data_IF_345356155436
#
_entry.id   IF_345356155436
#
_cell.length_a   1.000
_cell.length_b   1.000
_cell.length_c   1.000
_cell.angle_alpha   90.00
_cell.angle_beta   90.00
_cell.angle_gamma   90.00
#
_symmetry.space_group_name_H-M   'P 1'
#
loop_
_entity.id
_entity.type
_entity.pdbx_description
1 polymer ?
#
# COMPACT_ATOMS: atom_id res chain seq x y z
N UNK A 1 0.48 19.46 0.48
CA UNK A 1 0.37 18.11 -0.11
C UNK A 1 1.52 17.17 0.04
N UNK A 2 1.45 16.01 0.77
CA UNK A 2 2.53 14.96 0.85
C UNK A 2 2.86 14.63 -0.29
N UNK A 3 3.94 13.95 0.18
CA UNK A 3 4.44 13.28 -1.02
C UNK A 3 4.52 12.40 -1.87
N UNK A 4 3.55 11.44 -1.19
CA UNK A 4 2.95 10.66 -1.88
C UNK A 4 1.82 10.88 -3.01
N UNK A 5 0.95 11.97 -2.50
CA UNK A 5 0.32 12.70 -3.41
C UNK A 5 1.06 13.40 -5.14
N UNK A 6 2.61 12.79 -4.92
CA UNK A 6 2.90 13.65 -6.08
C UNK A 6 3.72 12.38 -6.44
N UNK A 7 3.40 11.06 -6.20
CA UNK A 7 4.24 10.44 -7.27
C UNK A 7 3.23 9.73 -8.17
N UNK A 8 3.93 9.30 -9.05
CA UNK A 8 3.19 9.13 -10.30
C UNK A 8 1.85 8.12 -9.74
N UNK A 9 0.60 8.47 -10.67
CA UNK A 9 -0.42 6.97 -11.20
C UNK A 9 -1.30 7.77 -9.31
N UNK A 10 -0.50 8.42 -8.51
CA UNK A 10 -1.38 8.54 -7.04
C UNK A 10 -1.78 10.22 -7.30
N UNK A 11 -3.20 10.42 -6.94
CA UNK A 11 -3.79 11.48 -7.02
C UNK A 11 -4.72 11.96 -5.57
N UNK A 12 -4.98 13.21 -5.54
CA UNK A 12 -5.61 13.93 -3.82
C UNK A 12 -5.90 12.89 -3.50
N UNK A 13 -7.07 11.79 -4.10
CA UNK A 13 -7.64 10.62 -3.53
C UNK A 13 -7.07 9.44 -2.87
N UNK A 14 -6.03 9.18 -3.27
CA UNK A 14 -5.07 8.56 -3.09
C UNK A 14 -4.48 8.39 -1.63
N UNK A 15 -3.77 9.97 -1.76
CA UNK A 15 -3.09 10.56 -0.97
C UNK A 15 -3.97 10.84 0.01
N UNK A 16 -5.02 11.26 0.27
CA UNK A 16 -5.65 10.81 1.41
C UNK A 16 -6.08 9.41 1.92
N UNK A 17 -6.57 8.80 1.37
CA UNK A 17 -6.31 7.41 1.94
C UNK A 17 -4.75 6.80 2.60
N UNK A 18 -4.25 6.78 2.11
CA UNK A 18 -2.86 6.97 2.58
C UNK A 18 -2.36 7.51 3.67
N UNK A 19 -2.56 8.56 3.76
CA UNK A 19 -2.20 9.94 5.06
C UNK A 19 -3.57 9.31 5.90
N UNK A 20 -4.13 8.68 5.87
CA UNK A 20 -5.17 8.26 6.46
C UNK A 20 -4.58 7.43 7.40
N UNK A 21 -3.63 6.29 7.19
CA UNK A 21 -3.09 5.13 7.51
C UNK A 21 -1.49 5.52 7.77
N UNK A 22 -1.17 7.12 8.29
CA UNK A 22 0.18 7.13 8.40
C UNK A 22 0.90 6.86 7.51
N UNK A 23 1.25 7.18 5.81
CA UNK A 23 1.96 7.07 4.84
C UNK A 23 1.58 7.95 4.35
N UNK A 24 3.21 8.83 4.44
CA UNK A 24 3.07 10.33 3.50
C UNK A 24 4.11 10.79 2.98
N UNK A 25 5.53 9.76 2.96
CA UNK A 25 6.59 9.65 1.89
C UNK A 25 6.41 8.34 0.96
N UNK A 26 7.00 8.56 -0.21
CA UNK A 26 8.03 7.71 -0.69
C UNK A 26 8.40 6.48 0.11
N UNK A 27 9.41 6.76 0.96
CA UNK A 27 9.76 5.68 1.62
C UNK A 27 8.93 5.13 2.70
N UNK A 28 8.09 5.70 3.24
CA UNK A 28 6.83 4.73 4.57
C UNK A 28 5.91 3.82 3.02
N UNK A 29 6.17 4.55 2.24
CA UNK A 29 4.75 4.01 1.05
C UNK A 29 5.94 2.34 0.86
N UNK A 30 7.26 3.08 0.56
CA UNK A 30 8.11 1.70 -0.24
C UNK A 30 8.02 0.74 1.21
N UNK A 31 8.46 1.03 2.12
CA UNK A 31 8.50 0.14 3.12
C UNK A 31 7.05 -0.83 3.62
N UNK A 32 5.89 -0.19 3.52
CA UNK A 32 4.90 -0.63 3.33
C UNK A 32 4.49 -1.74 2.42
N UNK A 33 4.34 -1.32 1.29
CA UNK A 33 4.33 -1.74 -0.08
C UNK A 33 2.63 -1.57 -0.58
N UNK A 34 2.63 -2.34 -1.88
CA UNK A 34 1.44 -1.94 -2.44
C UNK A 34 0.55 -3.13 -1.32
N UNK A 35 0.63 -4.11 -1.33
CA UNK A 35 -0.35 -4.98 -0.81
C UNK A 35 -0.72 -5.00 0.63
N UNK A 36 -0.11 -4.26 1.57
CA UNK A 36 0.04 -4.37 2.83
C UNK A 36 -0.72 -2.87 3.04
N UNK A 37 -0.37 -1.76 2.16
CA UNK A 37 -1.24 -0.74 2.15
C UNK A 37 -2.49 -0.93 1.69
N UNK A 38 -3.07 -1.65 0.87
CA UNK A 38 -5.09 -2.33 0.34
C UNK A 38 -4.69 -2.73 2.00
N UNK A 39 -4.24 -3.83 2.42
CA UNK A 39 -4.72 -4.33 4.02
C UNK A 39 -5.09 -3.57 4.66
N UNK A 40 -4.11 -2.40 4.88
CA UNK A 40 -4.27 -1.95 6.12
C UNK A 40 -5.22 -1.02 5.89
N UNK A 41 -5.69 -0.42 4.47
CA UNK A 41 -6.61 0.51 4.50
C UNK A 41 -8.00 -0.25 4.64
N UNK A 42 -8.19 -1.61 4.27
CA UNK A 42 -8.83 -2.57 4.51
C UNK A 42 -9.47 -2.37 6.10
N UNK A 43 -8.46 -2.74 6.53
CA UNK A 43 -8.57 -2.56 8.38
C UNK A 43 -8.99 -1.08 8.96
N UNK A 44 -8.55 -0.37 8.22
CA UNK A 44 -9.48 1.06 8.75
C UNK A 44 -10.77 1.41 7.98
N UNK A 45 -11.15 0.63 7.49
CA UNK A 45 -12.41 0.64 7.25
C UNK A 45 -12.80 1.59 5.92
N UNK A 46 -11.40 1.44 4.91
CA UNK A 46 -11.95 2.03 3.68
C UNK A 46 -12.00 0.89 2.45
N UNK A 47 -12.45 1.72 1.44
CA UNK A 47 -13.15 0.63 0.46
C UNK A 47 -11.80 0.49 -0.72
N UNK A 48 -10.98 0.26 -0.46
CA UNK A 48 -9.47 0.73 -1.66
C UNK A 48 -9.94 -0.79 -2.72
N UNK A 49 -9.57 0.08 -4.04
CA UNK A 49 -9.95 -0.80 -5.27
C UNK A 49 -8.53 -1.66 -5.78
N UNK A 50 -8.76 -3.04 -6.42
CA UNK A 50 -7.83 -3.58 -6.85
C UNK A 50 -6.29 -2.31 -7.73
N UNK A 51 -7.13 -1.52 -8.78
CA UNK A 51 -6.61 -0.58 -9.46
C UNK A 51 -5.67 0.50 -8.30
N UNK A 52 -6.11 0.87 -7.33
CA UNK A 52 -5.21 1.27 -6.34
C UNK A 52 -3.83 0.52 -5.79
N UNK A 53 -3.65 -0.77 -5.63
CA UNK A 53 -2.73 -1.42 -5.53
C UNK A 53 -1.96 -1.43 -7.15
N UNK A 54 -2.13 -1.42 -7.93
CA UNK A 54 -1.45 -1.22 -9.50
C UNK A 54 -0.78 -0.23 -9.00
N UNK A 55 -1.76 1.04 -9.21
CA UNK A 55 -1.35 2.27 -9.01
C UNK A 55 0.15 2.03 -8.14
N UNK A 56 -0.16 2.27 -6.91
CA UNK A 56 0.98 1.99 -5.84
C UNK A 56 2.16 1.31 -6.00
N UNK A 57 2.01 0.43 -6.82
CA UNK A 57 2.89 -0.39 -7.51
C UNK A 57 3.76 0.13 -8.57
N UNK A 58 3.19 0.89 -9.34
CA UNK A 58 3.64 1.11 -10.36
C UNK A 58 4.42 2.18 -9.96
N UNK A 59 3.98 3.14 -9.50
CA UNK A 59 4.33 4.52 -8.35
C UNK A 59 5.69 4.23 -7.76
N UNK A 60 5.78 2.90 -7.01
CA UNK A 60 6.77 2.60 -6.99
C UNK A 60 8.02 2.37 -7.36
N UNK A 61 7.65 1.42 -9.04
CA UNK A 61 8.20 1.41 -10.25
C UNK A 61 8.57 2.65 -10.91
N UNK A 62 8.05 3.64 -10.27
CA UNK A 62 8.23 5.12 -11.07
C UNK A 62 7.76 4.94 -12.82
N UNK A 63 6.82 4.02 -12.83
CA UNK A 63 6.03 3.95 -14.45
C UNK A 63 4.31 3.89 -14.20
N UNK A 64 4.05 4.53 -15.27
CA UNK A 64 3.20 4.34 -15.71
C UNK A 64 1.95 3.36 -15.26
N UNK A 65 0.72 3.48 -14.68
CA UNK A 65 0.46 2.02 -14.06
C UNK A 65 -0.40 1.22 -15.12
N UNK A 66 -0.34 1.57 -16.65
CA UNK A 66 -0.98 0.89 -17.35
C UNK A 66 0.28 0.04 -18.23
N UNK A 67 1.21 0.49 -18.03
CA UNK A 67 2.94 -0.46 -18.16
C UNK A 67 3.45 -1.36 -17.12
N UNK A 68 2.62 -1.72 -15.71
CA UNK A 68 2.82 -2.81 -14.88
C UNK A 68 2.84 -3.68 -15.78
N UNK A 69 3.93 -4.52 -15.93
CA UNK A 69 3.44 -6.29 -16.13
C UNK A 69 2.67 -6.92 -15.70
N UNK A 70 2.32 -7.96 -16.58
CA UNK A 70 0.99 -8.58 -16.03
C UNK A 70 1.88 -9.87 -15.14
N UNK A 71 2.99 -10.24 -14.75
CA UNK A 71 3.47 -11.14 -14.20
C UNK A 71 3.39 -10.54 -12.70
N UNK A 72 3.80 -8.68 -12.70
CA UNK A 72 3.74 -7.88 -11.45
C UNK A 72 2.46 -8.15 -10.70
N UNK A 73 1.04 -7.90 -11.99
CA UNK A 73 -0.09 -8.18 -11.42
C UNK A 73 -0.35 -9.46 -10.95
N UNK A 74 -0.22 -10.64 -11.69
CA UNK A 74 -0.43 -11.96 -10.93
C UNK A 74 0.08 -12.07 -9.69
N UNK A 75 1.19 -11.44 -9.11
CA UNK A 75 2.15 -11.72 -7.86
C UNK A 75 1.28 -10.97 -7.57
N UNK A 76 1.01 -9.69 -7.24
CA UNK A 76 0.08 -9.25 -5.95
C UNK A 76 -1.14 -9.37 -5.64
N UNK A 77 -1.88 -9.88 -6.88
CA UNK A 77 -3.07 -10.64 -7.03
C UNK A 77 -2.87 -11.89 -6.11
N UNK A 78 -2.13 -12.70 -6.24
CA UNK A 78 -2.16 -13.64 -5.11
C UNK A 78 -1.52 -13.22 -3.77
N UNK A 79 -0.66 -12.67 -3.86
CA UNK A 79 -0.26 -11.98 -2.48
C UNK A 79 -1.46 -11.23 -1.66
N UNK A 80 -2.29 -10.82 -2.24
CA UNK A 80 -3.75 -10.45 -1.94
C UNK A 80 -4.36 -11.35 -1.59
N UNK A 81 -4.59 -12.52 -1.92
CA UNK A 81 -5.52 -13.70 -2.06
C UNK A 81 -5.05 -14.49 -1.27
N UNK A 82 -3.63 -14.66 -0.43
CA UNK A 82 -2.83 -15.37 0.02
C UNK A 82 -3.68 -15.30 1.88
N UNK A 83 -3.72 -15.87 2.55
CA UNK A 83 -3.99 -15.92 4.04
C UNK A 83 -2.60 -14.92 4.52
N UNK A 84 -2.89 -14.38 5.35
CA UNK A 84 -2.19 -12.98 5.91
C UNK A 84 -2.72 -12.81 7.42
N UNK A 85 -1.84 -12.33 8.69
CA UNK A 85 -2.38 -11.65 9.87
C UNK A 85 -2.67 -10.31 10.11
N UNK A 86 -3.76 -9.53 10.04
CA UNK A 86 -3.91 -8.68 10.49
C UNK A 86 -2.67 -7.92 11.97
N UNK A 87 -2.89 -8.54 12.70
CA UNK A 87 -2.30 -8.79 13.76
C UNK A 87 -0.96 -7.84 13.72
N UNK A 88 -0.33 -8.50 12.66
CA UNK A 88 1.18 -8.29 12.68
C UNK A 88 1.51 -7.20 12.05
N UNK A 89 0.25 -6.58 11.07
CA UNK A 89 0.16 -5.71 10.45
C UNK A 89 -0.16 -4.72 11.42
N UNK A 90 -1.12 -4.70 12.17
CA UNK A 90 -1.42 -3.90 13.03
C UNK A 90 -0.49 -3.40 14.79
N UNK A 91 0.51 -4.27 14.46
CA UNK A 91 1.25 -4.28 15.43
C UNK A 91 2.49 -4.11 14.87
N UNK A 92 2.70 -3.88 13.78
CA UNK A 92 3.91 -3.53 13.33
C UNK A 92 4.86 -2.10 13.83
N UNK A 93 6.14 -2.39 14.42
CA UNK A 93 6.83 -1.08 14.90
C UNK A 93 6.64 -1.62 16.18
N UNK A 94 5.48 -2.03 16.98
CA UNK A 94 5.44 -1.74 18.29
C UNK A 94 5.65 -3.51 18.79
N UNK A 95 5.20 -4.24 18.15
CA UNK A 95 4.67 -5.66 18.85
C UNK A 95 6.45 -5.95 19.26
N UNK A 96 7.45 -5.61 19.10
CA UNK A 96 8.40 -5.85 20.27
C UNK A 96 7.99 -5.51 21.48
N UNK A 97 7.84 -5.05 21.83
CA UNK A 97 7.90 -4.87 23.29
C UNK A 97 7.14 -5.40 23.88
N UNK A 98 7.17 -6.20 23.98
CA UNK A 98 6.79 -6.48 24.32
C UNK A 98 6.84 -7.49 25.08
N UNK A 99 7.38 -7.58 25.62
CA UNK A 99 7.68 -8.22 26.15
C UNK A 99 6.81 -8.02 26.56
N UNK A 100 7.38 -8.40 26.58
CA UNK A 100 6.84 -8.46 26.87
C UNK A 100 7.14 -9.11 27.44
#
# INVERSE_FOLDING_TARGET
MSEVGRMRNLGPVSERMLNAVGVHTTPELRELGAVNAYRLLTLRGHTPSLNLVWAIEAALMDIHWMDLPPETKARLKAELEAPWDARALLEDGDGEEEDG
#
